data_IF_950498073023
#
_entry.id   IF_950498073023
#
_cell.length_a   1.000
_cell.length_b   1.000
_cell.length_c   1.000
_cell.angle_alpha   90.00
_cell.angle_beta   90.00
_cell.angle_gamma   90.00
#
_symmetry.space_group_name_H-M   'P 1'
#
loop_
_entity.id
_entity.type
_entity.pdbx_description
1 polymer ?
#
# COMPACT_ATOMS: atom_id res chain seq x y z
N UNK A 1 -36.89 20.77 -6.28
CA UNK A 1 -36.64 20.44 -7.09
C UNK A 1 -35.25 19.47 -6.32
N UNK A 2 -34.91 18.62 -5.90
CA UNK A 2 -34.06 17.92 -5.28
C UNK A 2 -33.24 17.34 -6.27
N UNK A 3 -31.69 18.41 -6.64
CA UNK A 3 -30.99 17.78 -7.68
C UNK A 3 -30.16 16.33 -6.94
N UNK A 4 -30.60 15.11 -7.86
CA UNK A 4 -29.59 13.64 -7.16
C UNK A 4 -28.44 13.97 -7.75
N UNK A 5 -27.52 14.32 -7.43
CA UNK A 5 -26.14 14.90 -7.57
C UNK A 5 -25.68 13.30 -8.19
N UNK A 6 -25.42 12.20 -9.07
CA UNK A 6 -25.00 10.99 -9.25
C UNK A 6 -23.44 11.21 -8.57
N UNK A 7 -22.97 11.15 -7.50
CA UNK A 7 -21.47 11.42 -7.26
C UNK A 7 -20.73 10.10 -7.62
N UNK A 8 -20.29 10.49 -9.04
CA UNK A 8 -19.35 9.48 -9.79
C UNK A 8 -18.22 9.02 -8.65
N UNK A 9 -18.33 8.14 -7.52
CA UNK A 9 -17.22 7.15 -7.13
C UNK A 9 -15.96 6.94 -7.48
N UNK A 10 -15.37 7.88 -8.16
CA UNK A 10 -13.95 7.35 -8.83
C UNK A 10 -13.06 6.37 -8.17
N UNK A 11 -13.16 5.27 -8.86
CA UNK A 11 -11.67 4.15 -8.03
C UNK A 11 -10.54 4.09 -8.84
N UNK A 12 -9.73 4.37 -7.98
CA UNK A 12 -8.46 4.17 -8.55
C UNK A 12 -7.83 2.33 -8.10
N UNK A 13 -7.17 1.75 -9.44
CA UNK A 13 -6.33 0.44 -9.11
C UNK A 13 -5.03 1.47 -9.16
N UNK A 14 -4.69 1.49 -7.91
CA UNK A 14 -2.54 1.78 -7.69
C UNK A 14 -2.56 0.31 -6.97
N UNK A 15 -1.31 0.27 -8.18
CA UNK A 15 -0.14 -1.11 -8.31
C UNK A 15 0.63 -0.10 -8.35
N UNK A 16 1.60 -1.27 -7.32
CA UNK A 16 3.56 -0.66 -7.56
C UNK A 16 4.06 -1.62 -6.34
N UNK A 17 5.01 -0.74 -6.24
CA UNK A 17 5.61 -1.43 -4.82
C UNK A 17 6.20 -0.65 -3.90
N UNK A 18 6.98 -1.14 -2.84
CA UNK A 18 7.49 0.15 -1.49
C UNK A 18 8.76 -1.27 -1.39
N UNK A 19 9.98 -0.44 -1.36
CA UNK A 19 11.22 -1.04 -0.96
C UNK A 19 12.46 -0.77 -2.16
N UNK A 20 13.28 -0.94 -1.73
CA UNK A 20 14.63 -0.68 -2.51
C UNK A 20 15.26 -2.12 -3.27
N UNK A 21 14.46 -2.20 -4.55
CA UNK A 21 14.52 -3.56 -5.48
C UNK A 21 15.80 -3.32 -6.17
N UNK A 22 17.22 -2.52 -6.12
CA UNK A 22 18.02 -3.12 -6.62
C UNK A 22 19.22 -3.78 -4.94
N UNK A 23 18.81 -3.91 -3.82
CA UNK A 23 19.47 -4.36 -2.68
C UNK A 23 19.00 -5.83 -2.98
N UNK A 24 19.23 -7.16 -3.06
CA UNK A 24 18.83 -8.40 -2.72
C UNK A 24 18.49 -9.00 -1.71
N UNK A 25 19.11 -8.16 -0.76
CA UNK A 25 18.81 -8.66 0.67
C UNK A 25 17.35 -7.90 1.00
N UNK A 26 16.86 -7.03 0.60
CA UNK A 26 15.83 -5.99 0.97
C UNK A 26 14.43 -6.99 1.06
N UNK A 27 13.34 -6.13 1.58
CA UNK A 27 12.13 -6.61 1.83
C UNK A 27 11.36 -5.57 0.93
N UNK A 28 10.46 -6.28 -0.08
CA UNK A 28 9.96 -5.42 -0.87
C UNK A 28 8.26 -5.78 -1.08
N UNK A 29 7.69 -5.10 -0.89
CA UNK A 29 6.31 -4.64 -0.67
C UNK A 29 6.06 -4.24 -2.31
N UNK A 30 4.93 -5.84 -2.82
CA UNK A 30 4.55 -5.31 -3.88
C UNK A 30 2.89 -5.01 -3.43
N UNK A 31 2.11 -4.29 -4.37
CA UNK A 31 0.60 -3.84 -3.85
C UNK A 31 0.14 -3.95 -5.08
N UNK A 32 -1.58 -3.87 -4.48
CA UNK A 32 -2.29 -3.59 -5.54
C UNK A 32 -3.94 -3.92 -4.87
N UNK A 33 -3.93 -2.32 -5.19
CA UNK A 33 -4.87 -1.16 -4.34
C UNK A 33 -6.10 -0.64 -5.06
N UNK A 34 -6.85 -0.27 -4.53
CA UNK A 34 -8.30 0.38 -4.58
C UNK A 34 -8.33 1.12 -4.01
N UNK A 35 -8.25 2.41 -4.63
CA UNK A 35 -8.29 3.57 -3.26
C UNK A 35 -9.37 4.26 -3.84
N UNK A 36 -10.23 4.73 -2.83
CA UNK A 36 -11.70 5.76 -3.17
C UNK A 36 -11.23 7.06 -2.31
N UNK A 37 -10.47 7.93 -2.91
CA UNK A 37 -10.62 9.40 -2.51
C UNK A 37 -12.03 9.75 -1.96
N UNK A 38 -12.87 9.84 -2.51
CA UNK A 38 -14.04 10.25 -1.85
C UNK A 38 -14.17 10.01 -0.37
N UNK A 39 -13.92 8.66 -0.07
CA UNK A 39 -14.34 7.81 1.12
C UNK A 39 -13.71 7.81 1.72
N UNK A 40 -12.39 8.29 1.67
CA UNK A 40 -10.90 8.09 2.45
C UNK A 40 -11.05 6.74 2.62
N UNK A 41 -10.91 5.80 1.70
CA UNK A 41 -10.44 4.26 2.14
C UNK A 41 -9.87 3.70 0.91
N UNK A 42 -8.60 2.73 1.32
CA UNK A 42 -7.78 1.98 0.36
C UNK A 42 -8.15 0.71 1.05
N UNK A 43 -8.38 -0.51 0.29
CA UNK A 43 -8.66 -1.79 0.50
C UNK A 43 -7.58 -2.29 -0.20
N UNK A 44 -6.89 -3.55 -0.93
CA UNK A 44 -6.65 -4.81 -1.34
C UNK A 44 -5.44 -5.46 -1.37
N UNK A 45 -4.34 -5.75 -1.67
CA UNK A 45 -3.36 -6.77 -1.35
C UNK A 45 -2.10 -6.48 -1.68
N UNK A 46 -1.14 -7.04 -0.44
CA UNK A 46 0.28 -7.33 -0.76
C UNK A 46 0.85 -8.45 -0.80
N UNK A 47 1.78 -8.41 -1.67
CA UNK A 47 2.72 -9.69 -1.36
C UNK A 47 4.17 -8.98 -1.49
N UNK A 48 4.43 -9.37 -0.11
CA UNK A 48 6.00 -9.30 0.79
C UNK A 48 6.84 -9.88 0.78
N UNK A 49 7.70 -9.96 -0.35
CA UNK A 49 9.16 -10.59 -0.46
C UNK A 49 10.04 -10.15 0.39
N UNK A 50 10.29 -11.29 0.98
CA UNK A 50 11.73 -10.66 2.32
C UNK A 50 13.21 -11.65 1.68
N UNK A 51 13.64 -10.52 1.38
CA UNK A 51 15.27 -10.77 0.52
C UNK A 51 16.01 -11.77 1.76
N UNK A 52 16.17 -11.24 2.97
CA UNK A 52 16.64 -12.07 4.05
C UNK A 52 16.74 -13.49 4.15
N UNK A 53 15.16 -13.84 4.38
CA UNK A 53 14.98 -15.30 4.04
C UNK A 53 14.50 -15.93 2.89
N UNK A 54 14.21 -15.08 1.74
CA UNK A 54 13.87 -15.99 0.75
C UNK A 54 12.71 -16.38 1.04
N UNK A 55 11.59 -15.71 1.55
CA UNK A 55 10.53 -16.06 1.58
C UNK A 55 9.29 -14.84 1.31
N UNK A 56 8.04 -15.42 0.45
CA UNK A 56 7.24 -14.50 0.23
C UNK A 56 5.73 -14.60 1.17
N UNK A 57 4.98 -14.01 1.44
CA UNK A 57 4.31 -13.43 2.33
C UNK A 57 2.77 -12.89 1.12
N UNK A 58 1.53 -13.54 1.16
CA UNK A 58 0.38 -12.41 0.64
C UNK A 58 -0.57 -12.42 1.90
N UNK A 59 -1.09 -11.47 1.36
CA UNK A 59 -2.22 -11.19 2.34
C UNK A 59 -2.98 -9.53 1.76
N UNK A 60 -4.64 -9.52 2.52
CA UNK A 60 -5.01 -8.29 2.85
C UNK A 60 -5.10 -7.76 3.12
N UNK A 61 -5.27 -6.02 2.97
CA UNK A 61 -4.82 -4.97 3.46
C UNK A 61 -6.11 -4.01 3.69
N UNK A 62 -6.38 -3.18 4.70
CA UNK A 62 -7.31 -1.28 4.36
C UNK A 62 -6.30 -0.85 5.08
N UNK A 63 -6.61 0.27 4.39
CA UNK A 63 -6.14 1.41 4.77
C UNK A 63 -6.84 2.87 4.79
N UNK A 64 -5.88 4.04 4.50
CA UNK A 64 -6.99 4.90 4.45
C UNK A 64 -6.18 6.53 2.99
N UNK A 65 -6.59 7.00 2.57
CA UNK A 65 -6.48 8.35 1.70
C UNK A 65 -6.50 9.59 1.86
N UNK A 66 -5.58 10.24 2.49
CA UNK A 66 -6.12 11.70 2.27
C UNK A 66 -5.00 12.41 1.39
N UNK A 67 -5.78 13.66 0.70
CA UNK A 67 -4.87 14.40 0.25
C UNK A 67 -4.02 15.47 0.96
N UNK A 68 -3.48 15.91 0.90
CA UNK A 68 -2.66 16.89 1.33
C UNK A 68 -1.85 18.33 0.53
N UNK A 69 -1.86 19.22 1.33
CA UNK A 69 -0.88 20.54 0.79
C UNK A 69 0.20 20.94 1.08
N UNK A 70 1.18 19.83 1.60
CA UNK A 70 2.12 20.27 1.83
C UNK A 70 3.15 20.10 0.79
N UNK A 71 4.17 20.95 0.16
CA UNK A 71 4.66 21.12 -1.20
C UNK A 71 4.33 20.01 -2.06
N UNK A 72 5.68 19.30 -2.45
CA UNK A 72 5.23 18.27 -3.49
C UNK A 72 4.66 16.99 -3.38
N UNK A 73 4.21 16.91 -2.18
CA UNK A 73 3.37 15.59 -1.73
C UNK A 73 1.96 15.86 -1.30
N UNK A 74 1.18 15.66 -2.37
CA UNK A 74 -0.37 15.53 -2.61
C UNK A 74 -1.17 14.77 -2.12
N UNK A 75 -0.61 13.60 -1.44
CA UNK A 75 -1.25 12.60 -1.00
C UNK A 75 -0.81 11.66 0.17
N UNK A 76 -1.21 11.20 1.23
CA UNK A 76 -0.74 10.17 2.06
C UNK A 76 -1.43 9.13 1.96
N UNK A 77 -1.04 7.94 2.36
CA UNK A 77 -1.74 6.59 2.16
C UNK A 77 -0.93 5.83 3.62
N UNK A 78 -2.49 4.96 4.26
CA UNK A 78 -1.82 5.02 5.67
C UNK A 78 -2.71 2.55 5.16
N UNK A 79 -1.96 1.87 5.23
CA UNK A 79 -2.61 0.53 4.87
C UNK A 79 -2.47 -0.32 6.44
N UNK A 80 -2.93 -1.04 6.66
CA UNK A 80 -2.98 -2.28 7.50
C UNK A 80 -3.12 -3.07 7.67
N UNK A 81 -2.74 -4.74 7.98
CA UNK A 81 -3.14 -6.02 7.79
C UNK A 81 -2.93 -7.05 8.33
N UNK A 82 -3.27 -8.05 8.40
CA UNK A 82 -2.55 -9.35 9.08
C UNK A 82 -2.70 -10.53 8.21
N UNK A 83 -1.24 -10.45 7.95
CA UNK A 83 -0.46 -11.83 6.69
C UNK A 83 -0.60 -12.66 7.49
N UNK A 84 -1.10 -13.81 6.51
CA UNK A 84 -1.01 -15.28 6.99
C UNK A 84 0.61 -15.96 6.97
N UNK A 85 0.84 -16.53 6.94
CA UNK A 85 1.86 -17.78 7.21
C UNK A 85 2.01 -18.30 6.01
N UNK A 86 2.74 -19.11 4.75
CA UNK A 86 2.81 -19.89 4.20
C UNK A 86 1.97 -21.60 4.62
N UNK A 87 2.27 -21.57 6.06
CA UNK A 87 1.65 -22.93 6.56
C UNK A 87 -0.24 -22.20 6.51
N UNK A 88 -0.89 -23.44 5.33
CA UNK A 88 -2.42 -23.37 5.32
C UNK A 88 -3.03 -23.97 6.27
N UNK A 89 -2.48 -25.08 7.18
CA UNK A 89 -3.35 -25.56 8.31
C UNK A 89 -3.43 -25.03 9.36
N UNK A 90 -3.08 -24.20 9.94
CA UNK A 90 -2.68 -23.32 11.24
C UNK A 90 -1.71 -22.21 10.62
N UNK A 91 -2.39 -21.37 9.86
CA UNK A 91 -1.54 -19.93 10.02
C UNK A 91 -0.89 -18.91 10.85
N UNK A 92 0.08 -18.76 10.94
CA UNK A 92 0.07 -17.65 11.88
C UNK A 92 0.09 -16.22 11.37
N UNK A 93 -0.70 -14.95 12.06
CA UNK A 93 -1.33 -13.77 11.28
C UNK A 93 0.56 -12.79 11.94
N UNK A 94 0.66 -12.26 10.89
CA UNK A 94 2.07 -11.69 10.89
C UNK A 94 1.51 -10.13 11.06
N UNK A 95 1.41 -8.97 11.74
CA UNK A 95 0.63 -7.65 11.68
C UNK A 95 1.76 -6.97 10.42
N UNK A 96 1.20 -6.38 9.53
CA UNK A 96 1.61 -5.31 8.44
C UNK A 96 1.20 -4.33 8.72
N UNK A 97 2.02 -2.95 8.52
CA UNK A 97 1.72 -1.67 8.20
C UNK A 97 2.72 -1.03 7.32
N UNK A 98 1.92 -0.21 6.50
CA UNK A 98 2.57 0.84 5.58
C UNK A 98 2.28 2.17 5.46
N UNK A 99 3.02 2.79 5.44
CA UNK A 99 2.67 4.48 5.25
C UNK A 99 3.19 4.57 3.84
N UNK A 100 2.89 5.65 2.87
CA UNK A 100 3.23 6.31 1.63
C UNK A 100 2.76 7.85 1.58
N UNK A 101 3.79 8.55 0.89
CA UNK A 101 3.58 10.29 0.87
C UNK A 101 4.13 9.96 -0.80
N UNK A 102 2.54 10.54 -1.59
CA UNK A 102 3.21 10.06 -2.94
C UNK A 102 2.93 11.68 -3.51
N UNK A 103 3.50 11.94 -4.42
CA UNK A 103 3.16 13.04 -5.36
C UNK A 103 2.41 12.67 -6.39
N UNK A 104 2.09 14.23 -7.44
CA UNK A 104 0.92 14.15 -8.08
C UNK A 104 1.59 12.82 -9.19
N UNK A 105 2.57 12.06 -9.25
CA UNK A 105 2.14 11.03 -10.67
C UNK A 105 2.58 10.41 -9.47
N UNK A 106 1.52 10.04 -8.39
CA UNK A 106 1.67 8.49 -7.38
C UNK A 106 3.26 7.72 -7.35
N UNK A 107 3.67 8.45 -7.66
CA UNK A 107 5.12 8.11 -6.87
C UNK A 107 5.83 8.81 -5.75
N UNK A 108 6.53 8.26 -4.89
CA UNK A 108 6.77 8.62 -3.20
C UNK A 108 8.07 8.14 -2.69
N UNK A 109 7.86 8.28 -1.45
CA UNK A 109 8.71 7.41 -0.37
C UNK A 109 7.52 6.98 0.94
N UNK A 110 8.02 5.89 1.33
CA UNK A 110 6.93 5.20 2.28
C UNK A 110 7.96 4.40 3.53
N UNK A 111 7.12 3.72 4.13
CA UNK A 111 7.85 3.05 5.10
C UNK A 111 6.51 1.83 5.11
N UNK A 112 7.45 0.59 5.74
CA UNK A 112 6.33 -0.19 6.27
C UNK A 112 7.13 -0.76 7.60
N UNK A 113 6.18 -1.47 7.98
CA UNK A 113 6.71 -2.92 9.50
C UNK A 113 6.36 -4.25 9.27
N UNK A 114 6.92 -5.48 9.23
CA UNK A 114 6.31 -6.64 9.08
C UNK A 114 7.81 -7.36 9.96
N UNK A 115 6.71 -8.25 10.58
CA UNK A 115 7.82 -9.26 11.27
C UNK A 115 8.92 -8.76 12.46
N UNK A 116 8.33 -7.73 13.15
CA UNK A 116 8.92 -6.99 14.11
C UNK A 116 10.19 -6.33 13.21
N UNK A 117 10.56 -6.18 11.76
CA UNK A 117 11.50 -5.18 10.92
C UNK A 117 10.76 -3.74 10.31
N UNK A 118 11.16 -2.83 10.21
CA UNK A 118 10.52 -1.65 9.78
C UNK A 118 11.58 -0.95 8.84
N UNK A 119 10.67 -0.71 8.41
CA UNK A 119 11.81 0.16 6.77
C UNK A 119 11.17 1.89 6.65
N UNK A 120 11.98 2.37 6.42
CA UNK A 120 11.72 3.81 6.67
C UNK A 120 12.21 4.44 5.28
N UNK A 121 11.78 5.76 4.76
CA UNK A 121 11.96 6.43 3.74
C UNK A 121 12.51 5.79 2.28
N UNK A 122 11.62 4.75 2.13
CA UNK A 122 12.02 3.60 0.95
C UNK A 122 11.47 4.31 -0.15
N UNK A 123 11.66 3.41 -1.89
CA UNK A 123 11.24 4.17 -2.89
C UNK A 123 9.55 3.64 -2.74
N UNK A 124 8.73 4.58 -3.21
CA UNK A 124 7.42 4.11 -3.77
C UNK A 124 7.30 4.09 -4.99
N UNK A 125 7.54 3.27 -6.02
CA UNK A 125 6.75 3.54 -7.54
C UNK A 125 5.91 2.12 -7.66
N UNK A 126 4.86 3.36 -8.28
CA UNK A 126 3.46 2.71 -8.88
C UNK A 126 2.60 3.30 -10.16
N UNK A 127 1.85 2.74 -10.90
CA UNK A 127 1.05 3.15 -11.59
C UNK A 127 -0.29 3.12 -11.02
N UNK A 128 -1.19 4.05 -11.78
CA UNK A 128 -2.52 4.15 -11.83
C UNK A 128 -3.19 3.87 -12.77
N UNK A 129 -5.13 3.72 -12.73
CA UNK A 129 -5.60 3.19 -13.55
C UNK A 129 -7.07 3.64 -12.77
N UNK A 130 -7.85 4.10 -14.19
CA UNK A 130 -9.09 4.31 -13.50
C UNK A 130 -10.21 3.27 -13.64
N UNK A 131 -10.73 2.81 -13.11
CA UNK A 131 -11.82 1.73 -13.49
C UNK A 131 -13.20 2.07 -13.34
#
# INVERSE_FOLDING_TARGET
>A
MATTTNTVIETIYYKGTIGFAPNPLATLINFSLLVHPEDHSVSGTVKIDVGTDKKTYTGKVTGTVYSTGFGNIVRVLSLKGNIPSDNKLTPLFFPFEANMALKTDWNGKGGFSFQGKSEEEVPVTADTFNL
#
